data_IF_138813806938
#
_entry.id   IF_138813806938
#
_cell.length_a   1.000
_cell.length_b   1.000
_cell.length_c   1.000
_cell.angle_alpha   90.00
_cell.angle_beta   90.00
_cell.angle_gamma   90.00
#
_symmetry.space_group_name_H-M   'P 1'
#
loop_
_entity.id
_entity.type
_entity.pdbx_description
1 polymer ?
#
# COMPACT_ATOMS: atom_id res chain seq x y z
N UNK A 1 -8.20 32.66 16.15
CA UNK A 1 -7.81 32.46 17.01
C UNK A 1 -8.30 33.40 18.28
N UNK A 2 -8.93 33.00 19.80
CA UNK A 2 -8.95 33.72 20.53
C UNK A 2 -8.48 35.15 20.68
N UNK A 3 -9.00 36.23 21.67
CA UNK A 3 -8.25 37.14 22.05
C UNK A 3 -7.29 36.97 23.61
N UNK A 4 -6.19 37.41 23.64
CA UNK A 4 -5.78 37.51 24.63
C UNK A 4 -6.16 38.39 26.11
N UNK A 5 -6.37 37.45 26.81
CA UNK A 5 -7.38 37.73 28.27
C UNK A 5 -7.10 39.14 28.50
N UNK A 6 -5.78 40.01 28.56
CA UNK A 6 -5.61 41.27 28.58
C UNK A 6 -5.67 42.27 27.68
N UNK A 7 -6.67 41.93 26.74
CA UNK A 7 -7.10 42.68 25.48
C UNK A 7 -8.31 43.11 25.73
N UNK A 8 -8.90 44.18 26.09
CA UNK A 8 -10.49 44.49 26.41
C UNK A 8 -11.09 44.11 25.01
N UNK A 9 -12.18 43.12 25.32
CA UNK A 9 -12.77 42.85 23.88
C UNK A 9 -14.54 43.62 24.26
N UNK A 10 -14.68 44.36 22.99
CA UNK A 10 -16.20 45.05 22.97
C UNK A 10 -17.63 43.45 23.67
N UNK A 11 -17.99 44.74 24.67
CA UNK A 11 -19.17 43.93 25.60
C UNK A 11 -20.14 43.95 24.49
N UNK A 12 -19.97 43.98 23.51
CA UNK A 12 -21.09 43.12 22.48
C UNK A 12 -20.96 41.95 21.75
N UNK A 13 -19.40 41.71 21.78
CA UNK A 13 -18.77 40.79 20.98
C UNK A 13 -19.22 39.03 21.59
N UNK A 14 -19.83 38.29 21.19
CA UNK A 14 -19.70 36.78 20.93
C UNK A 14 -18.47 36.20 20.76
N UNK A 15 -17.47 36.78 21.80
CA UNK A 15 -16.05 35.77 22.24
C UNK A 15 -16.27 34.46 21.90
N UNK A 16 -15.92 34.00 20.90
CA UNK A 16 -15.42 32.35 20.86
C UNK A 16 -14.46 32.10 21.33
N UNK A 17 -13.91 31.26 22.79
CA UNK A 17 -13.43 30.97 23.93
C UNK A 17 -13.07 29.92 22.98
N UNK A 18 -11.74 29.01 23.44
CA UNK A 18 -10.96 27.82 23.20
C UNK A 18 -11.71 26.93 24.19
N UNK A 19 -12.80 25.97 24.09
CA UNK A 19 -12.78 25.09 25.08
C UNK A 19 -12.49 23.92 23.88
N UNK A 20 -11.48 23.16 25.23
CA UNK A 20 -10.92 22.21 24.93
C UNK A 20 -12.54 20.90 25.22
N UNK A 21 -12.17 20.06 24.16
CA UNK A 21 -13.57 19.11 24.28
C UNK A 21 -13.74 18.40 25.56
N UNK A 22 -14.77 18.08 26.28
CA UNK A 22 -14.55 17.54 27.50
C UNK A 22 -13.98 16.24 27.30
N UNK A 23 -13.01 16.15 29.05
CA UNK A 23 -12.20 14.59 29.49
C UNK A 23 -13.36 13.66 29.64
N UNK A 24 -12.52 12.44 28.62
CA UNK A 24 -13.45 11.15 29.29
C UNK A 24 -12.55 10.07 30.09
N UNK A 25 -12.90 10.44 31.26
CA UNK A 25 -12.48 9.66 32.22
C UNK A 25 -12.35 7.91 32.04
N UNK A 26 -13.24 7.55 31.27
CA UNK A 26 -13.47 6.24 30.92
C UNK A 26 -12.51 5.39 30.03
N UNK A 27 -12.09 4.30 29.61
CA UNK A 27 -11.31 3.52 29.07
C UNK A 27 -11.91 3.37 27.84
N UNK A 28 -11.47 4.33 26.09
CA UNK A 28 -12.52 3.44 25.04
C UNK A 28 -12.52 1.86 25.12
N UNK A 29 -13.64 1.60 25.19
CA UNK A 29 -14.07 0.59 24.64
C UNK A 29 -15.17 0.42 23.08
N UNK A 30 -14.82 -0.76 22.59
CA UNK A 30 -15.65 -0.99 21.54
C UNK A 30 -17.46 -0.99 21.99
N UNK A 31 -18.09 0.15 21.14
CA UNK A 31 -19.39 0.12 21.14
C UNK A 31 -20.27 0.42 20.20
N UNK A 32 -19.49 1.20 19.11
CA UNK A 32 -20.21 1.64 18.14
C UNK A 32 -20.57 1.06 17.06
N UNK A 33 -22.03 1.00 16.62
CA UNK A 33 -22.74 0.08 15.57
C UNK A 33 -21.36 0.34 14.25
N UNK A 34 -20.55 -1.04 13.75
CA UNK A 34 -20.09 -1.44 12.97
C UNK A 34 -18.38 -0.94 13.24
N UNK A 35 -18.42 -1.10 14.67
CA UNK A 35 -16.61 -1.47 14.95
C UNK A 35 -16.76 -3.09 15.31
N UNK A 36 -15.46 -3.63 15.12
CA UNK A 36 -15.38 -5.10 14.89
C UNK A 36 -14.67 -5.55 16.66
N UNK A 37 -15.09 -6.19 17.20
CA UNK A 37 -14.74 -6.80 18.01
C UNK A 37 -13.70 -7.85 18.06
N UNK A 38 -13.26 -8.43 17.45
CA UNK A 38 -12.59 -9.53 16.84
C UNK A 38 -11.16 -8.39 16.04
N UNK A 39 -10.13 -9.45 15.56
CA UNK A 39 -9.48 -8.86 14.59
C UNK A 39 -9.95 -8.57 13.29
N UNK A 40 -9.41 -7.80 12.71
CA UNK A 40 -9.78 -7.81 11.31
C UNK A 40 -9.73 -9.16 10.19
N UNK A 41 -11.03 -9.26 9.54
CA UNK A 41 -11.70 -10.62 8.67
C UNK A 41 -10.25 -11.10 8.06
N UNK A 42 -10.01 -12.40 7.73
CA UNK A 42 -9.16 -13.35 6.78
C UNK A 42 -9.69 -14.24 5.98
N UNK A 43 -9.09 -14.21 5.18
CA UNK A 43 -9.90 -15.14 4.18
C UNK A 43 -9.26 -14.80 2.46
N UNK A 44 -9.76 -15.76 1.50
CA UNK A 44 -9.27 -15.79 0.29
C UNK A 44 -10.08 -14.14 -0.44
N UNK A 45 -9.55 -13.64 -1.18
CA UNK A 45 -9.88 -12.13 -1.78
C UNK A 45 -9.86 -11.00 -0.74
N UNK A 46 -9.46 -10.82 0.57
CA UNK A 46 -9.95 -10.26 1.48
C UNK A 46 -8.36 -9.18 1.58
N UNK A 47 -7.19 -9.94 1.47
CA UNK A 47 -5.76 -9.46 1.33
C UNK A 47 -5.41 -9.36 2.72
N UNK A 48 -4.65 -8.05 2.75
CA UNK A 48 -3.77 -7.88 4.51
C UNK A 48 -3.97 -7.05 4.68
N UNK A 49 -4.89 -6.62 5.87
CA UNK A 49 -5.13 -5.45 6.30
C UNK A 49 -3.79 -4.73 7.31
N UNK A 50 -3.37 -3.28 6.62
CA UNK A 50 -2.24 -2.75 7.52
C UNK A 50 -3.04 -1.16 7.94
N UNK A 51 -2.25 -0.32 8.42
CA UNK A 51 -3.05 0.96 8.87
C UNK A 51 -2.26 1.92 7.61
N UNK A 52 -2.73 2.69 7.09
CA UNK A 52 -2.56 3.96 5.88
C UNK A 52 -2.03 2.75 4.50
N UNK A 53 -2.93 2.14 4.31
CA UNK A 53 -2.64 1.51 2.95
C UNK A 53 -2.70 2.60 2.04
N UNK A 54 -3.69 3.43 2.26
CA UNK A 54 -3.85 4.25 0.82
C UNK A 54 -2.75 5.10 0.45
N UNK A 55 -2.13 5.16 1.53
CA UNK A 55 -0.38 6.07 1.50
C UNK A 55 0.72 5.19 0.50
N UNK A 56 0.22 3.82 -0.04
CA UNK A 56 1.13 3.46 -0.97
C UNK A 56 0.71 4.14 -2.31
N UNK A 57 -0.31 4.74 -2.67
CA UNK A 57 -0.45 5.38 -3.96
C UNK A 57 0.11 6.83 -3.84
N UNK A 58 0.62 7.41 -2.74
CA UNK A 58 1.31 8.84 -3.11
C UNK A 58 2.93 7.93 -2.77
N UNK A 59 3.52 7.34 -2.04
CA UNK A 59 4.53 6.54 -2.26
C UNK A 59 4.79 6.39 -4.14
N UNK A 60 3.88 6.03 -4.92
CA UNK A 60 3.85 5.33 -5.57
C UNK A 60 4.20 6.57 -6.98
N UNK A 61 3.45 7.77 -7.00
CA UNK A 61 3.83 9.03 -7.71
C UNK A 61 5.32 8.97 -7.54
N UNK A 62 6.52 8.66 -7.23
CA UNK A 62 8.11 9.08 -7.00
C UNK A 62 8.36 7.97 -7.77
N UNK A 63 7.55 7.07 -8.64
CA UNK A 63 7.97 6.19 -9.22
C UNK A 63 7.74 6.36 -10.84
N UNK A 64 6.96 7.04 -10.83
CA UNK A 64 6.21 8.13 -12.27
C UNK A 64 7.46 7.94 -12.88
N UNK A 65 7.61 7.40 -14.49
CA UNK A 65 8.76 8.00 -15.42
C UNK A 65 9.51 7.49 -15.32
N UNK A 66 9.84 6.18 -13.85
CA UNK A 66 11.05 5.62 -13.88
C UNK A 66 11.10 4.05 -13.87
N UNK A 67 10.24 3.22 -14.47
CA UNK A 67 9.93 2.30 -14.49
C UNK A 67 10.60 1.71 -16.05
N UNK A 68 10.84 0.36 -15.90
CA UNK A 68 11.26 0.13 -16.98
C UNK A 68 10.06 -1.10 -17.71
N UNK A 69 9.35 -0.38 -19.02
CA UNK A 69 8.34 -0.95 -19.57
C UNK A 69 8.55 -1.66 -20.93
N UNK A 70 8.12 -2.59 -21.25
CA UNK A 70 8.20 -2.99 -22.74
C UNK A 70 7.11 -3.00 -23.74
N UNK A 71 6.90 -3.30 -25.05
CA UNK A 71 5.26 -2.68 -25.83
C UNK A 71 4.68 -3.45 -25.48
N UNK A 72 3.38 -3.12 -25.01
CA UNK A 72 2.00 -3.31 -24.81
C UNK A 72 1.85 -3.41 -22.76
N UNK A 73 2.80 -3.16 -22.22
CA UNK A 73 2.85 -2.83 -20.50
C UNK A 73 2.62 -1.14 -20.67
N UNK A 74 1.57 -0.90 -19.37
CA UNK A 74 1.49 0.13 -19.23
C UNK A 74 1.60 0.97 -17.40
N UNK A 75 2.20 2.06 -17.39
CA UNK A 75 2.82 2.56 -16.04
C UNK A 75 1.42 1.98 -15.19
N UNK A 76 0.36 2.75 -15.31
CA UNK A 76 -0.39 2.33 -14.22
C UNK A 76 -1.08 0.77 -13.57
N UNK A 77 -0.65 0.32 -14.28
CA UNK A 77 -0.91 -1.08 -14.21
C UNK A 77 0.02 -1.65 -13.60
N UNK A 78 1.55 -1.46 -13.83
CA UNK A 78 2.84 -1.70 -13.25
C UNK A 78 2.80 -0.83 -11.49
N UNK A 79 2.15 0.57 -11.63
CA UNK A 79 2.03 0.98 -10.31
C UNK A 79 0.89 0.40 -9.15
N UNK A 80 0.04 0.78 -10.08
CA UNK A 80 -1.08 -0.70 -8.97
C UNK A 80 -0.93 -1.76 -8.75
N UNK A 81 -0.19 -2.57 -9.34
CA UNK A 81 -0.33 -4.04 -9.07
C UNK A 81 1.44 -3.85 -7.99
N UNK A 82 2.15 -2.96 -8.55
CA UNK A 82 3.27 -2.78 -7.28
C UNK A 82 3.00 -2.27 -5.87
N UNK A 83 1.84 -1.25 -6.21
CA UNK A 83 1.39 -0.71 -4.38
C UNK A 83 0.61 -1.73 -3.88
N UNK A 84 0.16 -2.95 -4.77
CA UNK A 84 -0.79 -4.22 -4.13
C UNK A 84 -0.07 -4.96 -3.23
N UNK A 85 1.34 -5.50 -3.78
CA UNK A 85 2.27 -6.19 -3.19
C UNK A 85 2.65 -5.20 -2.33
N UNK A 86 3.26 -4.21 -2.32
CA UNK A 86 3.82 -3.08 -1.26
C UNK A 86 2.49 -3.03 0.39
N UNK A 87 1.78 -2.41 -0.23
CA UNK A 87 0.47 -3.13 1.04
C UNK A 87 0.13 -4.49 1.34
N UNK A 88 0.47 -5.35 0.68
CA UNK A 88 0.67 -6.71 1.30
C UNK A 88 1.73 -6.98 2.21
N UNK A 89 2.64 -6.10 1.74
CA UNK A 89 3.90 -6.03 2.61
C UNK A 89 3.71 -5.73 3.85
N UNK A 90 3.39 -4.42 3.90
CA UNK A 90 3.39 -3.34 4.95
C UNK A 90 2.55 -3.44 5.80
N UNK A 91 1.42 -4.60 5.34
CA UNK A 91 0.55 -4.98 6.32
C UNK A 91 0.82 -6.38 6.97
N UNK A 92 1.72 -7.09 6.63
CA UNK A 92 2.21 -8.74 7.40
C UNK A 92 3.14 -7.91 7.90
N UNK A 93 3.80 -7.13 7.83
CA UNK A 93 4.47 -6.59 8.70
C UNK A 93 4.07 -4.99 9.88
N UNK A 94 2.72 -5.33 9.88
CA UNK A 94 2.21 -4.67 11.05
C UNK A 94 2.20 -2.81 11.24
N UNK A 95 2.50 -2.26 10.14
CA UNK A 95 2.80 -1.03 9.54
C UNK A 95 2.43 -0.04 8.59
N UNK A 96 2.80 1.07 8.24
CA UNK A 96 2.11 1.74 7.17
C UNK A 96 3.18 1.56 6.15
N UNK A 97 2.62 1.77 4.81
CA UNK A 97 4.04 1.62 3.42
C UNK A 97 4.94 2.49 3.61
N UNK A 98 5.79 1.93 3.37
CA UNK A 98 7.15 2.72 2.95
C UNK A 98 7.76 3.25 1.71
N UNK A 99 8.67 3.65 1.10
CA UNK A 99 9.06 3.77 0.13
C UNK A 99 9.86 2.21 -0.62
N UNK A 100 10.37 1.84 0.61
CA UNK A 100 11.19 0.87 -0.01
C UNK A 100 9.84 -1.05 0.09
N UNK A 101 8.80 -0.53 0.28
CA UNK A 101 7.84 -1.69 0.07
C UNK A 101 7.08 -1.64 -1.48
N UNK A 102 7.37 -0.43 -1.85
CA UNK A 102 6.96 0.42 -3.19
C UNK A 102 8.23 -0.80 -4.31
N UNK A 103 9.51 0.01 -3.56
CA UNK A 103 10.44 -0.90 -4.77
C UNK A 103 10.36 -2.47 -4.50
N UNK A 104 10.29 -2.74 -3.77
CA UNK A 104 9.97 -4.59 -3.06
C UNK A 104 8.88 -4.73 -4.38
N UNK A 105 7.73 -4.15 -4.23
CA UNK A 105 6.59 -4.36 -5.40
C UNK A 105 6.91 -4.52 -6.65
N UNK A 106 7.80 -3.29 -7.09
CA UNK A 106 7.76 -2.57 -8.74
C UNK A 106 9.03 -4.08 -8.41
N UNK A 107 10.00 -4.06 -8.12
CA UNK A 107 11.71 -4.95 -7.96
C UNK A 107 11.26 -6.45 -8.33
N UNK A 108 10.30 -7.05 -7.96
CA UNK A 108 10.09 -8.66 -7.71
C UNK A 108 9.48 -9.35 -9.35
N UNK A 109 8.44 -7.99 -9.61
CA UNK A 109 8.48 -7.96 -11.14
C UNK A 109 9.12 -7.57 -11.93
N UNK A 110 10.17 -7.02 -11.76
CA UNK A 110 11.14 -6.27 -12.87
C UNK A 110 10.59 -5.40 -13.32
N UNK A 111 10.01 -4.48 -13.11
CA UNK A 111 9.51 -3.17 -13.53
C UNK A 111 11.06 -1.95 -13.00
N UNK A 112 11.55 -2.33 -11.79
CA UNK A 112 13.24 -1.65 -11.94
C UNK A 112 14.00 -2.23 -12.28
N UNK A 113 14.17 -3.28 -13.56
CA UNK A 113 15.27 -4.44 -13.81
C UNK A 113 15.43 -3.03 -15.12
N UNK A 114 16.25 -2.65 -15.90
CA UNK A 114 16.53 -2.00 -17.29
C UNK A 114 17.05 -3.48 -18.64
N UNK A 115 17.03 -4.94 -17.66
CA UNK A 115 17.15 -5.69 -18.36
C UNK A 115 16.34 -7.08 -18.29
N UNK A 116 14.83 -7.54 -17.73
CA UNK A 116 14.35 -7.88 -17.51
C UNK A 116 14.39 -9.49 -18.20
N UNK A 117 14.21 -10.58 -17.74
CA UNK A 117 14.14 -11.58 -18.42
C UNK A 117 12.87 -12.22 -19.32
N UNK A 118 12.64 -12.28 -20.73
CA UNK A 118 11.95 -12.16 -21.92
C UNK A 118 10.72 -12.81 -21.42
N UNK A 119 10.68 -14.14 -20.38
CA UNK A 119 9.52 -14.86 -19.74
C UNK A 119 8.72 -14.29 -18.61
N UNK A 120 9.40 -12.88 -18.02
CA UNK A 120 9.01 -12.36 -16.94
C UNK A 120 8.25 -11.53 -18.01
N UNK A 121 8.53 -11.07 -18.38
CA UNK A 121 7.73 -9.72 -19.50
C UNK A 121 6.77 -10.35 -20.59
N UNK A 122 6.96 -11.44 -20.49
CA UNK A 122 5.69 -12.47 -21.35
C UNK A 122 4.35 -12.28 -19.90
N UNK A 123 4.94 -12.83 -18.84
CA UNK A 123 4.30 -13.01 -17.62
C UNK A 123 3.39 -11.82 -17.11
N UNK A 124 4.08 -10.66 -17.26
CA UNK A 124 3.39 -9.35 -17.44
C UNK A 124 2.57 -9.08 -17.71
N UNK A 125 2.72 -8.90 -19.19
CA UNK A 125 1.39 -8.68 -20.15
C UNK A 125 0.41 -9.28 -19.96
N UNK A 126 0.38 -10.16 -19.97
CA UNK A 126 -1.05 -11.16 -19.17
C UNK A 126 -1.28 -10.89 -18.26
N UNK A 127 -0.88 -10.55 -16.71
CA UNK A 127 -1.21 -10.45 -15.58
C UNK A 127 -1.43 -9.47 -15.47
N UNK A 128 -0.90 -8.34 -16.00
CA UNK A 128 -0.74 -6.46 -15.54
C UNK A 128 -2.00 -5.94 -16.38
N UNK A 129 -2.43 -6.80 -17.64
CA UNK A 129 -3.38 -6.39 -18.72
C UNK A 129 -4.14 -5.44 -17.76
N UNK A 130 -4.73 -4.03 -18.21
CA UNK A 130 -5.86 -3.74 -17.69
C UNK A 130 -6.12 -3.09 -16.40
N UNK A 131 -4.92 -4.07 -14.81
CA UNK A 131 -5.14 -4.33 -13.63
C UNK A 131 -5.38 -2.80 -12.84
N UNK A 132 -5.01 -1.45 -13.68
CA UNK A 132 -5.29 -0.67 -12.65
C UNK A 132 -7.41 -0.14 -12.92
N UNK A 133 -7.50 -1.13 -13.34
CA UNK A 133 -9.17 -0.83 -13.60
C UNK A 133 -10.15 -1.33 -12.43
N UNK A 134 -10.49 -0.46 -11.74
CA UNK A 134 -11.45 -1.14 -10.56
C UNK A 134 -11.82 -2.54 -10.69
N UNK A 135 -12.77 -2.62 -11.64
CA UNK A 135 -13.35 -3.89 -11.54
C UNK A 135 -12.52 -5.00 -12.09
N UNK A 136 -10.91 -4.93 -12.23
CA UNK A 136 -10.28 -6.00 -12.19
C UNK A 136 -9.57 -6.44 -10.89
N UNK A 137 -10.61 -5.73 -9.77
CA UNK A 137 -10.08 -6.35 -8.48
C UNK A 137 -8.99 -7.73 -8.51
N UNK A 138 -10.04 -8.78 -8.66
CA UNK A 138 -9.75 -10.30 -8.62
C UNK A 138 -8.06 -10.54 -9.42
N UNK A 139 -7.74 -9.85 -10.64
CA UNK A 139 -6.34 -9.63 -11.04
C UNK A 139 -5.35 -8.62 -10.49
N UNK A 140 -5.70 -8.26 -10.15
CA UNK A 140 -4.96 -7.19 -9.28
C UNK A 140 -4.37 -8.02 -7.91
N UNK A 141 -5.81 -8.59 -7.08
CA UNK A 141 -5.17 -9.61 -6.00
C UNK A 141 -4.19 -10.56 -6.22
N UNK A 142 -4.35 -11.60 -7.70
CA UNK A 142 -3.77 -12.14 -8.05
C UNK A 142 -2.20 -11.71 -7.71
N UNK A 143 -1.95 -10.71 -8.40
CA UNK A 143 -0.29 -9.98 -8.31
C UNK A 143 0.05 -9.98 -7.31
N UNK A 144 -0.93 -9.67 -6.45
CA UNK A 144 -0.54 -9.42 -4.71
C UNK A 144 0.10 -10.94 -4.17
N UNK A 145 -0.92 -12.02 -4.62
CA UNK A 145 -0.71 -12.87 -4.12
C UNK A 145 0.44 -13.77 -4.76
N UNK A 146 0.77 -13.68 -5.65
CA UNK A 146 1.77 -14.59 -6.58
C UNK A 146 2.98 -13.89 -5.96
N UNK A 147 3.10 -13.03 -4.83
CA UNK A 147 4.69 -12.79 -4.05
C UNK A 147 3.99 -13.58 -2.37
N UNK A 148 5.05 -14.63 -2.39
CA UNK A 148 4.51 -15.40 -1.12
C UNK A 148 5.13 -14.82 -0.08
N UNK A 149 4.16 -15.07 0.71
CA UNK A 149 4.57 -13.95 2.50
C UNK A 149 6.04 -14.15 3.14
N UNK A 150 6.41 -15.59 2.90
CA UNK A 150 8.20 -15.42 2.90
C UNK A 150 9.19 -14.95 2.70
N UNK A 151 8.59 -14.39 1.06
CA UNK A 151 9.74 -13.35 0.64
C UNK A 151 9.31 -12.11 0.98
N UNK A 152 7.90 -11.86 1.25
CA UNK A 152 7.39 -10.32 1.50
C UNK A 152 7.74 -10.21 3.42
N UNK A 153 8.21 -11.02 3.88
CA UNK A 153 9.15 -10.71 5.21
C UNK A 153 10.78 -10.90 5.51
N UNK A 154 11.57 -11.07 3.93
CA UNK A 154 12.86 -10.46 3.80
C UNK A 154 13.06 -9.27 4.14
N UNK A 155 14.27 -9.17 3.90
CA UNK A 155 14.87 -7.79 3.58
C UNK A 155 14.81 -7.24 2.54
N UNK A 156 14.54 -5.71 2.43
CA UNK A 156 14.25 -5.31 1.00
C UNK A 156 14.97 -5.52 0.34
N UNK A 157 16.64 -5.59 0.57
CA UNK A 157 17.78 -5.47 -0.11
C UNK A 157 17.62 -6.86 -0.80
N UNK A 158 17.83 -7.99 0.20
CA UNK A 158 17.44 -9.60 -0.13
C UNK A 158 16.50 -9.77 -0.98
N UNK A 159 15.58 -9.08 -0.70
CA UNK A 159 14.44 -9.38 -1.90
C UNK A 159 15.11 -9.02 -3.74
N UNK A 160 15.21 -8.22 -3.33
CA UNK A 160 16.26 -7.47 -4.78
C UNK A 160 16.98 -8.59 -5.07
N UNK A 161 18.15 -8.69 -4.41
CA UNK A 161 18.90 -9.40 -4.93
C UNK A 161 19.23 -11.18 -4.96
N UNK A 162 17.44 -11.35 -4.65
CA UNK A 162 17.19 -12.52 -4.70
C UNK A 162 16.37 -12.48 -6.28
N UNK A 163 15.91 -11.53 -6.21
CA UNK A 163 15.14 -11.10 -7.92
C UNK A 163 16.36 -11.29 -8.86
N UNK A 164 17.29 -10.21 -8.61
CA UNK A 164 18.70 -10.10 -9.90
C UNK A 164 18.85 -11.77 -9.96
N UNK A 165 19.20 -12.32 -8.78
CA UNK A 165 19.75 -13.67 -9.00
C UNK A 165 18.94 -15.26 -10.13
N UNK A 166 17.37 -14.80 -9.08
CA UNK A 166 16.44 -15.67 -9.82
C UNK A 166 15.38 -15.01 -9.73
N UNK A 167 14.28 -14.59 -10.85
CA UNK A 167 13.34 -13.84 -10.11
C UNK A 167 12.20 -14.89 -10.18
N UNK A 168 12.37 -15.90 -10.34
CA UNK A 168 10.91 -17.20 -10.43
C UNK A 168 10.99 -17.43 -8.73
N UNK A 169 11.92 -17.43 -8.17
CA UNK A 169 12.26 -17.47 -6.87
C UNK A 169 11.27 -16.44 -5.68
N UNK A 170 10.86 -15.60 -6.13
CA UNK A 170 10.03 -14.22 -5.63
C UNK A 170 8.67 -14.98 -5.88
N UNK A 171 8.41 -15.52 -6.55
CA UNK A 171 7.39 -15.49 -7.02
C UNK A 171 6.74 -17.05 -7.62
N UNK A 172 5.14 -17.29 -6.81
CA UNK A 172 4.34 -18.37 -6.93
C UNK A 172 3.37 -18.07 -8.18
N UNK A 173 3.77 -18.85 -8.82
CA UNK A 173 2.63 -18.75 -10.43
C UNK A 173 1.35 -19.52 -10.29
N UNK A 174 1.32 -20.38 -9.50
CA UNK A 174 0.03 -21.20 -9.24
C UNK A 174 -1.05 -20.11 -8.82
N UNK A 175 -1.46 -19.38 -8.00
CA UNK A 175 -1.95 -18.10 -7.76
C UNK A 175 -2.45 -17.62 -8.63
#
# INVERSE_FOLDING_TARGET
MAAPTFVPADPVDTVRWYRSAPRRPDPWVVGRPGEVDSPQPAGEGLGTPGPDAGYALTLAAAFRGTLTLRPGEHESDAIVGGAAVAMKRAGLLGRAPVAHDLRVGLGVWGFLDDNPAAELVELRRDRFDEVHLTHHYPRLRRIADAVPEAVLLLGHTEILELHGRDWRSCLDLTV
#
